data_IF_203366948120
#
_entry.id   IF_203366948120
#
_cell.length_a   1.000
_cell.length_b   1.000
_cell.length_c   1.000
_cell.angle_alpha   90.00
_cell.angle_beta   90.00
_cell.angle_gamma   90.00
#
_symmetry.space_group_name_H-M   'P 1'
#
loop_
_entity.id
_entity.type
_entity.pdbx_description
1 polymer ?
#
# COMPACT_ATOMS: atom_id res chain seq x y z
N UNK A 1 6.23 8.45 19.08
CA UNK A 1 6.13 8.88 17.84
C UNK A 1 5.65 10.29 17.74
N UNK A 2 6.69 10.89 16.69
CA UNK A 2 6.26 12.73 16.96
C UNK A 2 4.96 13.34 15.64
N UNK A 3 4.96 11.85 15.07
CA UNK A 3 3.79 12.49 13.57
C UNK A 3 2.29 11.74 13.88
N UNK A 4 1.98 11.43 15.26
CA UNK A 4 0.88 10.52 15.18
C UNK A 4 0.46 9.14 14.62
N UNK A 5 1.77 9.01 13.47
CA UNK A 5 1.58 7.89 12.74
C UNK A 5 1.87 6.76 13.87
N UNK A 6 0.80 5.41 13.83
CA UNK A 6 0.70 4.36 14.25
C UNK A 6 1.27 3.06 13.46
N UNK A 7 2.29 2.53 13.80
CA UNK A 7 3.47 2.28 12.51
C UNK A 7 3.91 2.43 11.24
N UNK A 8 2.75 2.60 10.16
CA UNK A 8 2.30 3.33 8.75
C UNK A 8 1.48 3.97 8.58
N UNK A 9 1.15 4.88 7.65
CA UNK A 9 0.22 5.98 7.63
C UNK A 9 -1.16 4.57 7.06
N UNK A 10 -0.78 3.65 6.19
CA UNK A 10 -1.70 2.20 5.71
C UNK A 10 -2.54 1.56 6.86
N UNK A 11 -1.53 1.63 8.50
CA UNK A 11 -2.01 1.04 9.23
C UNK A 11 -2.80 1.99 10.51
N UNK A 12 -2.69 3.46 10.37
CA UNK A 12 -2.54 4.20 11.31
C UNK A 12 -4.14 4.59 11.42
N UNK A 13 -5.13 4.42 9.77
CA UNK A 13 -6.87 4.52 10.22
C UNK A 13 -6.93 2.90 11.36
N UNK A 14 -6.76 1.57 10.73
CA UNK A 14 -7.34 0.77 11.66
C UNK A 14 -6.81 0.73 13.52
N UNK A 15 -5.54 1.41 13.36
CA UNK A 15 -5.12 1.62 14.83
C UNK A 15 -5.90 2.81 15.77
N UNK A 16 -6.37 3.81 15.30
CA UNK A 16 -7.39 4.68 15.13
C UNK A 16 -9.00 4.26 16.13
N UNK A 17 -9.38 2.72 15.13
CA UNK A 17 -10.60 2.45 15.36
C UNK A 17 -10.36 1.78 16.55
N UNK A 18 -9.64 0.77 16.71
CA UNK A 18 -9.04 0.36 18.04
C UNK A 18 -8.88 1.21 19.34
N UNK A 19 -7.97 1.77 19.28
CA UNK A 19 -7.68 2.95 20.22
C UNK A 19 -9.15 3.61 20.44
N UNK A 20 -9.34 4.38 19.63
CA UNK A 20 -11.09 4.78 20.01
C UNK A 20 -12.02 3.99 20.56
N UNK A 21 -11.89 2.29 20.52
CA UNK A 21 -12.78 1.39 21.16
C UNK A 21 -12.28 1.08 22.60
N UNK A 22 -11.08 1.02 22.56
CA UNK A 22 -9.97 0.54 23.82
C UNK A 22 -9.35 1.23 24.67
N UNK A 23 -9.64 2.04 25.12
CA UNK A 23 -9.78 3.48 26.24
C UNK A 23 -9.29 3.15 27.38
N UNK A 24 -9.95 1.99 28.03
CA UNK A 24 -9.37 1.28 29.39
C UNK A 24 -8.49 0.65 29.36
N UNK A 25 -8.00 0.45 28.68
CA UNK A 25 -6.67 -0.68 28.10
C UNK A 25 -5.40 0.35 28.27
N UNK A 26 -5.24 1.39 28.09
CA UNK A 26 -4.04 2.32 27.95
C UNK A 26 -4.20 3.76 28.65
N UNK A 27 -5.12 3.62 29.37
CA UNK A 27 -5.13 4.71 30.71
C UNK A 27 -4.28 4.15 31.63
N UNK A 28 -3.34 5.41 32.37
CA UNK A 28 -3.45 6.56 32.19
C UNK A 28 -2.97 7.69 31.46
N UNK A 29 -2.35 6.36 29.97
CA UNK A 29 -1.39 7.43 29.32
C UNK A 29 -2.38 7.96 28.03
N UNK A 30 -2.19 8.88 27.80
CA UNK A 30 -3.29 9.74 26.71
C UNK A 30 -2.98 9.14 25.14
N UNK A 31 -3.24 8.78 24.40
CA UNK A 31 -3.18 9.09 23.06
C UNK A 31 -3.74 10.40 22.62
N UNK A 32 -3.38 11.23 21.45
CA UNK A 32 -3.25 12.09 20.76
C UNK A 32 -3.89 11.98 19.88
N UNK A 33 -5.46 11.98 19.68
CA UNK A 33 -6.29 11.27 18.52
C UNK A 33 -6.15 12.14 17.59
N UNK A 34 -6.38 13.19 17.71
CA UNK A 34 -6.14 14.73 17.11
C UNK A 34 -4.48 14.37 16.31
N UNK A 35 -3.82 14.38 16.22
CA UNK A 35 -2.08 14.25 15.49
C UNK A 35 -2.79 13.01 14.52
N UNK A 36 -3.13 11.67 15.24
CA UNK A 36 -3.45 10.52 14.07
C UNK A 36 -4.22 10.86 13.15
N UNK A 37 -5.31 11.62 13.73
CA UNK A 37 -6.06 12.07 12.26
C UNK A 37 -5.68 13.02 11.30
N UNK A 38 -4.46 13.84 12.16
CA UNK A 38 -4.30 14.93 11.32
C UNK A 38 -3.08 14.35 10.17
N UNK A 39 -2.42 13.01 10.56
CA UNK A 39 -1.90 12.28 9.79
C UNK A 39 -2.51 11.96 8.29
N UNK A 40 -2.97 11.24 9.28
CA UNK A 40 -4.36 10.36 8.15
C UNK A 40 -5.14 11.09 6.97
N UNK A 41 -5.43 12.28 7.34
CA UNK A 41 -6.51 13.03 6.45
C UNK A 41 -5.46 13.91 5.94
N UNK A 42 -4.20 14.56 6.27
CA UNK A 42 -3.04 15.10 5.38
C UNK A 42 -2.28 14.10 4.46
N UNK A 43 -2.45 13.52 4.77
CA UNK A 43 -2.14 11.99 3.44
C UNK A 43 -2.99 11.79 2.52
N UNK A 44 -2.40 11.74 0.79
CA UNK A 44 -2.92 11.50 -0.16
C UNK A 44 -3.16 10.48 -0.28
N UNK A 45 -4.12 9.45 0.11
CA UNK A 45 -4.53 8.50 -0.19
C UNK A 45 -5.41 8.26 -1.14
N UNK A 46 -4.47 7.56 -2.36
CA UNK A 46 -5.53 7.18 -3.52
C UNK A 46 -5.65 5.40 -4.06
N UNK A 47 -5.30 4.53 -3.03
CA UNK A 47 -5.05 3.43 -3.24
C UNK A 47 -6.87 2.90 -2.56
N UNK A 48 -7.77 2.99 -2.97
CA UNK A 48 -9.09 2.54 -2.63
C UNK A 48 -9.52 1.83 -1.39
N UNK A 49 -8.42 0.39 -1.10
CA UNK A 49 -8.58 0.13 -0.29
C UNK A 49 -7.73 0.73 0.76
N UNK A 50 -6.38 1.22 0.80
CA UNK A 50 -6.05 1.88 1.86
C UNK A 50 -7.62 3.00 2.30
N UNK A 51 -8.34 3.84 1.59
CA UNK A 51 -9.37 4.79 2.13
C UNK A 51 -10.61 3.94 2.51
N UNK A 52 -10.52 2.92 2.01
CA UNK A 52 -11.52 1.99 3.22
C UNK A 52 -11.28 1.80 4.22
N UNK A 53 -9.85 1.29 4.54
CA UNK A 53 -9.58 1.10 6.06
C UNK A 53 -9.47 2.93 6.89
N UNK A 54 -8.92 3.67 6.41
CA UNK A 54 -8.88 4.81 7.38
C UNK A 54 -10.43 5.27 7.17
N UNK A 55 -11.33 5.40 6.52
CA UNK A 55 -12.66 6.50 6.32
C UNK A 55 -13.36 5.78 7.76
N UNK A 56 -13.08 4.92 8.31
CA UNK A 56 -14.24 4.90 9.01
C UNK A 56 -13.73 5.69 10.56
N UNK A 57 -12.47 5.25 10.54
CA UNK A 57 -11.89 6.79 11.76
C UNK A 57 -12.23 7.71 11.44
N UNK A 58 -11.97 8.09 10.56
CA UNK A 58 -12.21 9.39 9.73
C UNK A 58 -13.38 10.17 10.23
N UNK A 59 -14.83 9.02 9.88
CA UNK A 59 -15.88 9.73 10.16
C UNK A 59 -16.46 9.28 11.58
N UNK A 60 -15.29 9.01 12.37
CA UNK A 60 -16.11 8.56 13.83
C UNK A 60 -16.33 7.13 13.71
N UNK A 61 -16.38 6.23 13.59
CA UNK A 61 -16.55 4.94 13.49
C UNK A 61 -15.73 4.07 13.51
N UNK A 62 -16.13 3.01 13.70
CA UNK A 62 -15.19 1.63 13.73
C UNK A 62 -16.36 0.48 13.28
N UNK A 63 -15.98 -0.51 12.80
CA UNK A 63 -16.04 -1.71 12.67
C UNK A 63 -17.28 -2.64 13.63
N UNK A 64 -17.00 -2.08 14.60
CA UNK A 64 -17.98 -2.72 15.75
C UNK A 64 -19.26 -1.89 15.65
N UNK A 65 -19.64 -0.34 15.08
CA UNK A 65 -20.54 0.58 14.55
C UNK A 65 -21.28 -0.36 13.26
N UNK A 66 -20.83 -1.34 12.78
CA UNK A 66 -21.52 -2.06 11.42
C UNK A 66 -22.80 -2.75 11.45
N UNK A 67 -23.15 -3.24 12.68
CA UNK A 67 -24.47 -3.77 13.21
C UNK A 67 -25.05 -2.64 13.33
N UNK A 68 -24.89 -1.78 13.60
CA UNK A 68 -25.99 -0.96 14.11
C UNK A 68 -26.16 0.39 12.98
N UNK A 69 -25.67 0.21 11.75
CA UNK A 69 -25.97 0.98 10.40
C UNK A 69 -27.59 1.29 10.11
N UNK A 70 -27.95 1.76 10.43
CA UNK A 70 -29.49 2.46 9.52
C UNK A 70 -29.31 2.77 8.80
N UNK A 71 -29.74 1.62 7.57
CA UNK A 71 -29.72 1.91 6.08
C UNK A 71 -30.89 2.85 5.72
N UNK A 72 -32.09 2.72 6.62
CA UNK A 72 -33.22 3.81 5.93
C UNK A 72 -32.80 5.14 6.40
N UNK A 73 -32.03 5.24 6.85
CA UNK A 73 -31.78 7.03 6.81
C UNK A 73 -30.42 7.37 5.69
N UNK A 74 -31.84 7.75 4.92
CA UNK A 74 -31.03 8.43 3.71
C UNK A 74 -30.69 9.67 3.99
N UNK A 75 -29.63 9.74 4.22
CA UNK A 75 -28.51 11.54 4.15
C UNK A 75 -27.59 11.08 3.16
N UNK A 76 -28.62 11.46 1.81
CA UNK A 76 -28.48 11.59 0.76
C UNK A 76 -28.08 12.59 0.43
N UNK A 77 -27.45 13.81 1.04
CA UNK A 77 -26.33 14.74 0.36
C UNK A 77 -25.34 14.83 -0.51
N UNK A 78 -25.61 13.90 -1.43
CA UNK A 78 -24.40 13.71 -2.32
C UNK A 78 -23.40 14.86 -2.63
N UNK A 79 -22.08 15.02 -1.97
CA UNK A 79 -22.18 16.48 -1.74
C UNK A 79 -21.73 16.74 -3.75
N UNK A 80 -22.71 17.54 -4.32
CA UNK A 80 -22.35 17.68 -5.93
C UNK A 80 -21.08 18.07 -6.28
N UNK A 81 -20.78 16.62 -6.54
CA UNK A 81 -19.53 16.69 -7.21
C UNK A 81 -19.18 17.50 -8.43
N UNK A 82 -18.60 18.84 -8.11
CA UNK A 82 -18.07 19.91 -9.13
C UNK A 82 -17.04 19.16 -9.98
N UNK A 83 -18.25 18.84 -11.32
CA UNK A 83 -16.90 18.19 -12.27
C UNK A 83 -15.71 18.59 -12.35
N UNK A 84 -14.65 17.58 -11.52
CA UNK A 84 -13.14 17.80 -11.94
C UNK A 84 -12.78 17.34 -12.94
N UNK A 85 -12.65 18.76 -14.02
CA UNK A 85 -11.70 18.58 -15.01
C UNK A 85 -10.53 17.88 -14.60
N UNK A 86 -10.35 16.89 -15.80
CA UNK A 86 -8.85 16.20 -15.46
C UNK A 86 -8.16 16.66 -15.81
N UNK A 87 -7.26 17.26 -14.59
CA UNK A 87 -5.83 17.85 -14.74
C UNK A 87 -5.25 17.32 -16.02
N UNK A 88 -4.78 18.40 -16.62
CA UNK A 88 -4.10 17.87 -17.88
C UNK A 88 -3.08 17.03 -17.18
N UNK A 89 -2.99 15.29 -17.71
CA UNK A 89 -2.11 14.32 -17.94
C UNK A 89 -0.75 15.12 -17.85
N UNK A 90 0.11 15.47 -16.70
CA UNK A 90 1.62 15.97 -17.40
C UNK A 90 2.18 15.28 -17.94
N UNK A 91 3.30 16.20 -18.69
CA UNK A 91 3.54 15.45 -20.07
C UNK A 91 5.33 14.30 -19.83
N UNK A 92 5.29 13.52 -20.18
CA UNK A 92 6.05 12.35 -20.04
C UNK A 92 6.91 12.58 -19.33
N UNK A 93 7.24 12.39 -18.07
CA UNK A 93 8.45 12.82 -17.41
C UNK A 93 10.05 12.09 -18.52
N UNK A 94 11.45 12.52 -17.90
CA UNK A 94 12.58 12.19 -18.76
C UNK A 94 12.57 10.24 -18.24
N UNK A 95 13.27 9.57 -19.06
CA UNK A 95 13.88 8.58 -18.54
C UNK A 95 14.49 8.67 -17.36
N UNK A 96 14.08 7.92 -16.24
CA UNK A 96 15.41 7.09 -15.33
C UNK A 96 15.92 5.77 -15.32
N UNK A 97 16.35 6.05 -14.75
CA UNK A 97 17.63 4.13 -14.51
C UNK A 97 17.18 3.55 -13.31
N UNK A 98 16.99 2.74 -13.33
CA UNK A 98 16.49 1.93 -12.07
C UNK A 98 17.27 0.73 -12.17
N UNK A 99 18.32 0.32 -11.21
CA UNK A 99 18.92 -1.14 -10.49
C UNK A 99 18.32 -1.83 -9.74
N UNK A 100 17.84 -3.26 -10.59
CA UNK A 100 16.71 -3.81 -10.26
C UNK A 100 17.59 -5.14 -9.87
N UNK A 101 17.25 -5.76 -8.81
CA UNK A 101 18.08 -6.87 -8.50
C UNK A 101 17.00 -8.45 -7.64
N UNK A 102 16.77 -9.34 -7.92
CA UNK A 102 16.26 -10.27 -7.50
C UNK A 102 17.61 -11.80 -6.57
N UNK A 103 16.64 -11.37 -4.91
CA UNK A 103 17.51 -11.94 -4.41
C UNK A 103 16.98 -13.53 -3.95
N UNK A 104 17.97 -14.51 -3.81
CA UNK A 104 17.02 -15.11 -3.30
C UNK A 104 18.09 -16.12 -2.15
N UNK A 105 18.17 -16.39 -0.82
CA UNK A 105 19.35 -16.78 -0.36
C UNK A 105 18.41 -17.96 1.22
N UNK A 106 17.01 -18.25 0.16
CA UNK A 106 16.47 -19.00 1.63
C UNK A 106 16.13 -20.20 1.14
N UNK A 107 15.31 -20.50 -0.26
CA UNK A 107 14.52 -21.54 -0.91
C UNK A 107 15.38 -22.05 -2.08
N UNK A 108 15.79 -23.51 -2.29
CA UNK A 108 16.58 -24.35 -3.53
C UNK A 108 17.95 -23.47 -3.83
N UNK A 109 18.40 -23.69 -4.68
CA UNK A 109 19.79 -22.65 -4.89
C UNK A 109 19.69 -21.45 -4.91
N UNK A 110 20.49 -21.09 -4.15
CA UNK A 110 20.70 -19.31 -4.06
C UNK A 110 21.14 -18.73 -5.68
N UNK A 111 20.34 -17.42 -5.45
CA UNK A 111 20.57 -16.48 -6.54
C UNK A 111 20.36 -14.96 -6.57
N UNK A 112 21.76 -14.55 -6.51
CA UNK A 112 21.61 -12.94 -6.78
C UNK A 112 21.96 -12.23 -8.13
N UNK A 113 21.07 -11.84 -8.96
CA UNK A 113 20.92 -10.94 -10.30
C UNK A 113 20.18 -9.86 -10.32
N UNK A 114 20.97 -9.14 -11.22
CA UNK A 114 20.82 -7.60 -11.45
C UNK A 114 20.42 -7.42 -12.46
N UNK A 115 20.07 -6.47 -13.18
CA UNK A 115 19.80 -6.03 -14.58
C UNK A 115 19.26 -4.18 -14.00
N UNK A 116 20.07 -3.34 -15.16
CA UNK A 116 19.61 -2.04 -15.18
C UNK A 116 18.30 -1.60 -16.50
N UNK A 117 17.22 -1.10 -15.85
CA UNK A 117 16.51 -0.98 -16.80
C UNK A 117 15.65 0.45 -16.86
N UNK A 118 15.05 0.85 -17.61
CA UNK A 118 15.05 2.54 -18.20
C UNK A 118 13.87 2.72 -18.06
N UNK A 119 12.94 3.64 -17.29
CA UNK A 119 11.76 3.31 -17.41
C UNK A 119 11.44 4.52 -17.27
N UNK A 120 9.76 5.32 -17.48
CA UNK A 120 9.45 6.77 -17.34
C UNK A 120 9.46 7.14 -16.09
N UNK A 121 9.72 8.45 -15.93
CA UNK A 121 9.39 8.86 -14.51
C UNK A 121 8.04 9.32 -13.80
N UNK A 122 7.69 8.53 -13.13
CA UNK A 122 6.54 8.67 -12.42
C UNK A 122 5.64 6.69 -12.68
N UNK A 123 6.47 6.12 -13.53
CA UNK A 123 5.92 4.66 -13.38
C UNK A 123 6.06 3.77 -11.99
N UNK A 124 5.41 3.13 -11.83
CA UNK A 124 5.51 2.22 -11.01
C UNK A 124 6.60 1.13 -10.62
N UNK A 125 6.83 0.24 -9.49
CA UNK A 125 7.53 -0.60 -9.32
C UNK A 125 6.94 -1.77 -10.73
N UNK A 126 6.42 -2.00 -10.46
CA UNK A 126 5.63 -2.91 -11.71
C UNK A 126 6.02 -2.97 -12.87
N UNK A 127 6.03 -1.40 -13.25
CA UNK A 127 6.67 -1.01 -14.86
C UNK A 127 8.14 -1.64 -14.80
N UNK A 128 8.94 -1.29 -13.44
CA UNK A 128 10.22 -1.87 -14.25
C UNK A 128 9.98 -3.04 -13.80
N UNK A 129 9.63 -4.01 -13.20
CA UNK A 129 9.38 -5.87 -13.26
C UNK A 129 9.17 -6.18 -14.69
N UNK A 130 8.76 -5.70 -15.60
CA UNK A 130 8.15 -5.13 -16.78
C UNK A 130 8.92 -5.29 -17.47
N UNK A 131 9.33 -4.22 -17.58
CA UNK A 131 10.63 -4.00 -18.35
C UNK A 131 11.69 -5.04 -17.92
N UNK A 132 12.49 -5.16 -16.88
CA UNK A 132 13.73 -6.69 -16.81
C UNK A 132 12.86 -7.16 -17.58
N UNK A 133 11.41 -8.04 -16.99
CA UNK A 133 10.92 -9.34 -17.95
C UNK A 133 10.81 -9.17 -19.57
N UNK A 134 10.69 -8.28 -19.79
CA UNK A 134 11.18 -8.07 -21.42
C UNK A 134 12.50 -7.71 -21.87
N UNK A 135 13.46 -7.93 -21.25
CA UNK A 135 14.69 -7.70 -21.44
C UNK A 135 15.25 -8.89 -21.32
N UNK A 136 15.10 -9.17 -20.43
CA UNK A 136 15.77 -11.37 -20.01
C UNK A 136 14.23 -12.00 -19.40
N UNK A 137 13.36 -12.64 -20.29
CA UNK A 137 12.19 -13.28 -19.67
C UNK A 137 12.58 -14.14 -19.25
N UNK A 138 13.37 -15.01 -19.44
CA UNK A 138 14.44 -16.02 -18.49
C UNK A 138 14.64 -15.85 -17.32
N UNK A 139 15.31 -14.57 -16.61
CA UNK A 139 15.49 -14.67 -15.50
C UNK A 139 14.45 -13.65 -14.76
N UNK A 140 14.14 -12.58 -15.22
CA UNK A 140 12.95 -11.87 -14.76
C UNK A 140 11.92 -11.87 -14.82
N UNK A 141 11.24 -13.21 -15.20
CA UNK A 141 9.79 -13.96 -15.30
C UNK A 141 9.69 -13.18 -13.94
N UNK A 142 8.08 -12.94 -14.07
CA UNK A 142 7.82 -13.13 -12.62
C UNK A 142 5.66 -13.41 -12.90
N UNK A 143 5.11 -14.00 -11.83
CA UNK A 143 3.77 -13.76 -11.84
C UNK A 143 3.10 -12.86 -10.78
N UNK A 144 1.45 -12.44 -10.86
CA UNK A 144 0.90 -11.48 -9.59
C UNK A 144 -0.44 -12.55 -9.47
N UNK A 145 -1.09 -12.14 -8.79
CA UNK A 145 -2.48 -12.46 -8.00
C UNK A 145 -3.52 -10.85 -8.08
N UNK A 146 -4.33 -10.69 -8.21
CA UNK A 146 -5.04 -9.74 -8.06
C UNK A 146 -5.26 -9.95 -6.83
N UNK A 147 -5.52 -8.58 -6.29
CA UNK A 147 -5.76 -8.68 -4.66
C UNK A 147 -7.01 -7.29 -4.22
N UNK A 148 -7.34 -6.97 -2.92
CA UNK A 148 -7.99 -5.67 -3.25
C UNK A 148 -7.09 -4.76 -2.88
N UNK A 149 -5.51 -4.51 -2.59
CA UNK A 149 -4.98 -4.16 -2.71
C UNK A 149 -3.67 -3.83 -3.83
N UNK A 150 -4.53 -4.41 -4.99
CA UNK A 150 -3.73 -4.19 -6.57
C UNK A 150 -2.88 -5.45 -6.48
N UNK A 151 -2.03 -5.66 -7.61
CA UNK A 151 -1.38 -7.09 -7.98
C UNK A 151 -0.52 -7.49 -7.04
N UNK A 152 -0.31 -8.53 -6.58
CA UNK A 152 0.62 -8.99 -5.78
C UNK A 152 1.63 -9.97 -6.39
N UNK A 153 2.69 -9.69 -6.53
CA UNK A 153 4.00 -10.39 -6.64
C UNK A 153 4.02 -11.67 -5.97
N UNK A 154 4.03 -12.99 -7.07
CA UNK A 154 3.84 -14.13 -6.00
C UNK A 154 4.79 -14.73 -6.74
N UNK A 155 5.60 -15.09 -7.57
CA UNK A 155 6.52 -15.79 -8.52
C UNK A 155 7.77 -14.57 -9.01
N UNK A 156 8.79 -14.75 -9.04
CA UNK A 156 10.14 -14.33 -9.99
C UNK A 156 11.29 -15.51 -9.71
N UNK A 157 11.54 -15.33 -11.01
CA UNK A 157 12.48 -16.62 -11.87
C UNK A 157 12.15 -17.47 -11.81
N UNK A 158 10.10 -17.73 -11.26
CA UNK A 158 10.00 -19.60 -11.24
C UNK A 158 9.97 -20.01 -9.66
N UNK A 159 10.09 -18.94 -8.92
CA UNK A 159 10.04 -19.57 -7.69
C UNK A 159 8.77 -18.48 -6.83
N UNK A 160 8.44 -19.57 -7.00
CA UNK A 160 6.66 -19.47 -5.74
C UNK A 160 6.97 -19.05 -4.42
N UNK A 161 6.13 -17.98 -4.03
CA UNK A 161 5.90 -17.35 -3.00
C UNK A 161 4.95 -19.01 -2.27
N UNK A 162 4.56 -18.97 -0.63
CA UNK A 162 4.34 -20.35 -0.07
C UNK A 162 3.91 -19.78 1.23
N UNK A 163 2.02 -19.42 1.03
CA UNK A 163 1.32 -19.28 2.39
C UNK A 163 1.93 -20.49 4.21
N UNK A 164 2.19 -21.89 3.62
CA UNK A 164 2.29 -23.16 4.06
C UNK A 164 3.88 -23.03 4.45
N UNK A 165 4.95 -22.46 3.82
CA UNK A 165 6.45 -22.53 4.49
C UNK A 165 6.44 -20.40 5.08
N UNK A 166 5.13 -19.82 4.76
CA UNK A 166 5.40 -18.44 5.03
C UNK A 166 6.73 -17.90 4.35
N UNK A 167 6.59 -17.71 3.54
CA UNK A 167 8.12 -17.37 2.20
C UNK A 167 6.99 -16.55 1.30
N UNK A 168 7.22 -15.19 1.31
CA UNK A 168 6.97 -14.33 0.29
C UNK A 168 8.06 -12.80 -0.34
N UNK A 169 7.81 -12.47 -1.45
CA UNK A 169 8.53 -12.17 -1.85
C UNK A 169 8.62 -10.43 -1.32
N UNK A 170 9.95 -9.76 -1.18
CA UNK A 170 9.50 -8.63 -0.70
C UNK A 170 10.26 -7.67 -0.94
N UNK A 171 9.97 -6.30 -1.60
CA UNK A 171 10.43 -5.49 -2.49
C UNK A 171 10.95 -4.39 -1.05
N UNK A 172 12.63 -3.97 -1.60
CA UNK A 172 13.06 -3.20 -1.17
C UNK A 172 13.82 -2.16 -1.91
N UNK A 173 13.94 -0.99 -1.48
CA UNK A 173 14.19 0.35 -2.05
C UNK A 173 15.51 0.39 -1.23
N UNK A 174 17.09 0.57 -1.65
CA UNK A 174 18.39 0.93 -0.70
C UNK A 174 18.33 0.13 0.45
N UNK A 175 17.85 -1.07 0.66
CA UNK A 175 17.65 -1.76 1.97
C UNK A 175 16.31 -1.25 2.66
N UNK A 176 15.36 -0.74 2.48
CA UNK A 176 14.36 -0.07 2.77
C UNK A 176 13.29 -1.03 2.53
N UNK A 177 12.22 -1.38 2.91
CA UNK A 177 10.84 -2.46 2.90
C UNK A 177 10.20 -1.03 2.54
N UNK A 178 9.42 -1.32 1.31
CA UNK A 178 8.57 -0.66 0.49
C UNK A 178 7.52 -0.68 1.47
N UNK A 179 6.76 0.57 1.27
CA UNK A 179 5.27 0.64 2.30
C UNK A 179 4.47 0.50 0.83
N UNK A 180 3.79 0.36 -0.17
CA UNK A 180 3.35 0.33 -1.27
C UNK A 180 3.96 -0.92 -2.17
N UNK A 181 2.85 -1.46 -3.11
CA UNK A 181 3.13 -2.23 -3.84
C UNK A 181 3.10 -1.65 -5.38
#
# INVERSE_FOLDING_TARGET
EENGVIGNIYSTGLAMQVLATASKFYAPQEWDCAQAFSAVLSHNLQQPMAIAQALPALVGMSYLDAASLDCSASTATSPQLSPSHPAPLPPPGPNITVHYSIINKLKGQPFNISITVHVRAGSTLLAVLQAAEEAEPDIFSFKTKPTSWGPMVVSIHGLDASEADRTYWQFLSSGNALQEG
#
